data_IF_400376416537
#
_entry.id   IF_400376416537
#
_cell.length_a   1.000
_cell.length_b   1.000
_cell.length_c   1.000
_cell.angle_alpha   90.00
_cell.angle_beta   90.00
_cell.angle_gamma   90.00
#
_symmetry.space_group_name_H-M   'P 1'
#
loop_
_entity.id
_entity.type
_entity.pdbx_description
1 polymer ?
#
# COMPACT_ATOMS: atom_id res chain seq x y z
N UNK A 1 6.75 28.48 -20.81
CA UNK A 1 6.68 27.00 -19.98
C UNK A 1 5.47 26.51 -20.47
N UNK A 2 5.90 24.71 -21.37
CA UNK A 2 4.58 24.02 -20.79
C UNK A 2 3.35 23.78 -19.71
N UNK A 3 2.60 24.30 -19.83
CA UNK A 3 1.55 23.86 -18.44
C UNK A 3 1.58 22.08 -18.85
N UNK A 4 1.72 21.75 -17.33
CA UNK A 4 1.75 20.37 -17.01
C UNK A 4 0.56 20.08 -16.38
N UNK A 5 -0.50 19.03 -16.69
CA UNK A 5 -1.55 18.79 -16.21
C UNK A 5 -1.27 17.85 -15.24
N UNK A 6 -2.58 17.82 -13.92
CA UNK A 6 -2.76 16.87 -13.03
C UNK A 6 -2.56 15.74 -13.05
N UNK A 7 -3.20 15.31 -14.06
CA UNK A 7 -3.43 14.03 -14.64
C UNK A 7 -1.94 13.06 -14.92
N UNK A 8 -1.06 14.14 -15.64
CA UNK A 8 0.07 13.97 -15.68
C UNK A 8 1.32 13.82 -14.68
N UNK A 9 1.02 14.71 -13.83
CA UNK A 9 1.80 14.40 -12.16
C UNK A 9 1.15 13.26 -11.79
N UNK A 10 0.13 12.95 -11.83
CA UNK A 10 -0.24 11.81 -11.15
C UNK A 10 0.64 10.53 -11.81
N UNK A 11 0.63 10.60 -13.14
CA UNK A 11 1.13 9.23 -13.86
C UNK A 11 2.51 9.14 -13.86
N UNK A 12 3.37 9.96 -13.04
CA UNK A 12 4.78 10.46 -13.00
C UNK A 12 4.62 9.68 -11.61
N UNK A 13 3.76 9.60 -10.57
CA UNK A 13 4.08 8.79 -9.22
C UNK A 13 4.32 7.40 -9.64
N UNK A 14 5.86 7.11 -9.34
CA UNK A 14 6.16 5.53 -9.34
C UNK A 14 6.37 5.07 -7.75
N UNK A 15 6.70 5.80 -6.96
CA UNK A 15 7.19 5.44 -5.45
C UNK A 15 6.05 6.74 -4.66
N UNK A 16 5.88 5.18 -4.03
CA UNK A 16 4.92 6.10 -2.90
C UNK A 16 5.24 5.55 -1.37
N UNK A 17 5.40 6.40 -0.30
CA UNK A 17 5.35 5.81 0.85
C UNK A 17 4.26 6.66 1.37
N UNK A 18 3.65 5.95 2.69
CA UNK A 18 2.76 6.06 3.37
C UNK A 18 3.08 5.90 4.65
N UNK A 19 3.37 6.96 5.38
CA UNK A 19 3.68 7.19 6.93
C UNK A 19 2.61 7.13 7.46
N UNK A 20 2.01 6.40 8.85
CA UNK A 20 0.71 7.08 9.37
C UNK A 20 0.47 6.63 10.75
N UNK A 21 -0.53 6.63 11.86
CA UNK A 21 -0.96 6.48 12.71
C UNK A 21 -1.75 5.32 12.32
N UNK A 22 -1.59 4.39 11.43
CA UNK A 22 -2.73 3.19 10.36
C UNK A 22 -3.24 4.02 9.53
N UNK A 23 -2.67 3.32 8.23
CA UNK A 23 -3.99 3.44 7.45
C UNK A 23 -4.65 2.43 7.46
N UNK A 24 -5.63 2.56 6.97
CA UNK A 24 -7.05 1.67 6.63
C UNK A 24 -6.61 1.09 5.38
N UNK A 25 -7.18 -0.04 4.89
CA UNK A 25 -7.00 -0.73 3.36
C UNK A 25 -7.49 0.51 2.66
N UNK A 26 -9.05 1.19 2.89
CA UNK A 26 -9.49 2.13 1.93
C UNK A 26 -9.00 3.55 1.88
N UNK A 27 -8.46 4.01 2.79
CA UNK A 27 -7.15 4.96 2.34
C UNK A 27 -6.32 4.75 1.19
N UNK A 28 -5.73 3.51 1.17
CA UNK A 28 -4.94 3.01 0.27
C UNK A 28 -4.80 2.83 -0.64
N UNK A 29 -6.06 2.29 -0.86
CA UNK A 29 -7.14 1.92 -2.18
C UNK A 29 -7.33 3.36 -2.93
N UNK A 30 -7.63 4.39 -2.10
CA UNK A 30 -7.74 6.02 -2.68
C UNK A 30 -6.49 6.26 -3.16
N UNK A 31 -5.29 6.12 -2.66
CA UNK A 31 -3.74 6.25 -3.10
C UNK A 31 -3.67 5.55 -4.25
N UNK A 32 -4.05 4.46 -4.54
CA UNK A 32 -3.85 3.85 -5.98
C UNK A 32 -4.35 4.20 -6.90
N UNK A 33 -5.49 4.57 -6.30
CA UNK A 33 -6.58 5.05 -7.89
C UNK A 33 -6.11 5.81 -8.42
N UNK A 34 -5.32 7.08 -7.49
CA UNK A 34 -4.61 8.74 -7.70
C UNK A 34 -3.48 8.45 -8.15
N UNK A 35 -2.40 6.94 -8.30
CA UNK A 35 -1.36 7.18 -9.15
C UNK A 35 -1.23 5.48 -10.21
N UNK A 36 -1.98 5.66 -10.99
CA UNK A 36 -2.56 4.29 -11.75
C UNK A 36 -0.49 3.92 -12.05
N UNK A 37 0.41 4.49 -12.36
CA UNK A 37 1.78 3.93 -12.80
C UNK A 37 2.31 3.67 -11.54
N UNK A 38 1.96 3.58 -10.40
CA UNK A 38 3.28 3.42 -9.11
C UNK A 38 3.01 1.26 -9.59
N UNK A 39 4.66 1.73 -9.10
CA UNK A 39 5.45 0.53 -9.22
C UNK A 39 5.89 0.33 -7.72
N UNK A 40 6.11 0.68 -7.02
CA UNK A 40 6.43 0.80 -5.16
C UNK A 40 6.07 1.27 -4.58
N UNK A 41 5.21 0.84 -3.23
CA UNK A 41 4.64 0.90 -2.14
C UNK A 41 4.91 0.69 -1.08
N UNK A 42 5.46 1.89 -0.05
CA UNK A 42 5.95 1.19 1.41
C UNK A 42 5.05 2.00 2.19
N UNK A 43 4.15 1.07 3.46
CA UNK A 43 4.14 1.53 4.09
C UNK A 43 4.13 1.39 5.46
N UNK A 44 3.81 2.62 6.14
CA UNK A 44 4.77 2.49 7.73
C UNK A 44 3.01 2.92 8.52
N UNK A 45 3.18 2.15 9.52
CA UNK A 45 1.93 2.08 10.22
C UNK A 45 2.15 2.04 11.91
N UNK A 46 1.97 3.18 12.64
CA UNK A 46 2.60 3.24 13.85
C UNK A 46 1.73 3.09 14.86
N UNK A 47 0.46 2.91 14.75
CA UNK A 47 -0.71 3.09 15.39
C UNK A 47 -2.06 2.05 14.35
N UNK A 48 -2.62 1.43 15.04
CA UNK A 48 -3.63 0.44 14.19
C UNK A 48 -4.78 0.91 15.01
N UNK A 49 -5.16 1.73 14.95
CA UNK A 49 -6.76 2.11 15.27
C UNK A 49 -7.05 2.60 13.41
N UNK A 50 -8.33 1.88 13.59
CA UNK A 50 -9.00 1.87 12.42
C UNK A 50 -9.11 1.36 11.63
N UNK A 51 -7.78 0.01 11.45
CA UNK A 51 -7.34 -0.91 10.06
C UNK A 51 -8.75 -1.77 10.09
N UNK A 52 -9.24 -1.55 8.83
CA UNK A 52 -10.79 -2.01 8.34
C UNK A 52 -10.10 -2.25 7.25
N UNK A 53 -9.76 -3.68 7.21
CA UNK A 53 -9.81 -4.99 5.69
C UNK A 53 -11.25 -5.28 5.45
N UNK A 54 -12.14 -4.21 5.43
CA UNK A 54 -13.76 -4.91 5.53
C UNK A 54 -13.95 -4.37 3.84
N UNK A 55 -12.99 -4.34 2.91
CA UNK A 55 -13.59 -4.00 1.10
C UNK A 55 -13.37 -5.18 0.82
N UNK A 56 -14.22 -5.78 -0.14
CA UNK A 56 -13.60 -6.82 -0.92
C UNK A 56 -13.22 -6.02 -2.09
N UNK A 57 -12.16 -6.07 -2.61
CA UNK A 57 -11.69 -5.51 -3.98
C UNK A 57 -12.78 -5.84 -5.35
N UNK A 58 -13.49 -5.18 -6.28
CA UNK A 58 -14.50 -5.25 -7.12
C UNK A 58 -13.27 -5.81 -8.27
N UNK A 59 -13.58 -6.80 -8.54
CA UNK A 59 -12.64 -7.20 -10.10
C UNK A 59 -12.91 -6.18 -11.15
N UNK A 60 -14.34 -6.08 -11.05
CA UNK A 60 -15.15 -5.06 -12.38
C UNK A 60 -14.56 -3.13 -12.09
N UNK A 61 -13.78 -2.99 -10.93
CA UNK A 61 -13.54 -1.76 -11.02
C UNK A 61 -11.74 -1.68 -10.57
N UNK A 62 -10.88 -2.23 -11.84
CA UNK A 62 -9.58 -2.36 -11.66
C UNK A 62 -8.86 -1.37 -11.69
N UNK A 63 -8.04 -1.73 -10.03
CA UNK A 63 -7.07 -0.39 -10.24
C UNK A 63 -5.97 -0.70 -11.04
N UNK A 64 -5.48 0.26 -11.72
CA UNK A 64 -4.76 0.16 -13.18
C UNK A 64 -3.11 -0.43 -12.47
N UNK A 65 -2.76 0.22 -11.15
CA UNK A 65 -0.97 0.09 -10.43
C UNK A 65 -1.06 -1.32 -9.85
N UNK A 66 -2.34 -1.63 -9.64
CA UNK A 66 -2.52 -3.08 -9.20
C UNK A 66 -2.40 -3.90 -10.63
N UNK A 67 -3.02 -3.94 -11.72
CA UNK A 67 -2.97 -4.91 -12.54
C UNK A 67 -1.76 -5.13 -13.03
N UNK A 68 -1.22 -3.44 -13.25
CA UNK A 68 -0.17 -3.38 -14.47
C UNK A 68 1.39 -2.89 -13.94
N UNK A 69 1.33 -2.27 -13.01
CA UNK A 69 2.53 -1.31 -12.40
C UNK A 69 3.21 -2.22 -10.96
N UNK A 70 2.57 -2.25 -10.60
CA UNK A 70 3.04 -2.64 -8.98
C UNK A 70 3.58 -3.55 -8.81
N UNK A 71 4.89 -3.86 -8.96
CA UNK A 71 6.03 -4.69 -8.17
C UNK A 71 6.28 -4.84 -6.96
N UNK A 72 6.22 -4.13 -6.06
CA UNK A 72 6.48 -4.16 -4.95
C UNK A 72 6.05 -3.38 -3.63
N UNK A 73 5.48 -3.97 -2.68
CA UNK A 73 4.75 -3.49 -1.30
C UNK A 73 5.84 -4.17 -0.71
N UNK A 74 5.94 -2.76 0.34
CA UNK A 74 6.80 -3.29 2.04
C UNK A 74 5.66 -2.53 3.19
N UNK A 75 5.50 -3.78 3.57
CA UNK A 75 4.65 -3.48 5.48
C UNK A 75 5.44 -3.14 6.61
N UNK A 76 5.92 -2.27 6.75
CA UNK A 76 7.05 -1.61 8.02
C UNK A 76 5.67 -2.25 9.51
N UNK A 77 6.32 -2.24 10.55
CA UNK A 77 6.21 -2.63 11.59
C UNK A 77 4.52 -3.92 11.45
N UNK A 78 4.90 -4.69 11.23
CA UNK A 78 4.46 -6.17 10.61
C UNK A 78 4.48 -6.83 11.80
N UNK A 79 3.22 -7.64 12.53
CA UNK A 79 3.39 -8.11 13.68
C UNK A 79 2.63 -9.33 13.88
N UNK A 80 2.23 -9.88 11.96
CA UNK A 80 1.77 -11.03 12.19
C UNK A 80 0.40 -11.25 12.35
N UNK A 81 -0.01 -10.47 13.40
CA UNK A 81 -1.81 -10.61 13.36
C UNK A 81 -2.75 -10.44 12.46
N UNK A 82 -3.75 -11.49 12.97
CA UNK A 82 -5.09 -11.41 11.43
C UNK A 82 -5.13 -10.11 10.80
N UNK A 83 -4.96 -8.91 11.38
CA UNK A 83 -5.28 -7.31 10.40
C UNK A 83 -3.90 -7.72 9.43
N UNK A 84 -2.81 -7.76 10.13
CA UNK A 84 -1.82 -7.36 8.92
C UNK A 84 -1.82 -8.95 7.96
N UNK A 85 -1.89 -10.01 8.45
CA UNK A 85 -1.97 -11.26 7.46
C UNK A 85 -3.14 -10.91 6.34
N UNK A 86 -4.19 -10.25 6.30
CA UNK A 86 -5.84 -9.62 5.37
C UNK A 86 -5.17 -8.79 5.17
N UNK A 87 -4.45 -7.35 5.84
CA UNK A 87 -3.93 -6.44 4.90
C UNK A 87 -2.52 -6.99 3.69
N UNK A 88 -1.80 -7.66 4.01
CA UNK A 88 -1.03 -8.16 3.29
C UNK A 88 -1.67 -9.04 1.67
N UNK A 89 -2.47 -9.96 2.38
CA UNK A 89 -3.12 -10.82 1.45
C UNK A 89 -3.54 -10.20 0.25
N UNK A 90 -4.69 -8.93 0.83
CA UNK A 90 -4.85 -7.52 -0.24
C UNK A 90 -3.90 -7.85 -1.05
N UNK A 91 -3.11 -7.59 -1.14
CA UNK A 91 -1.81 -7.27 -2.12
C UNK A 91 -1.31 -8.50 -3.27
N UNK A 92 -1.51 -9.51 -2.31
CA UNK A 92 -0.64 -10.75 -2.83
C UNK A 92 -1.84 -11.50 -3.71
N UNK A 93 -3.12 -10.98 -3.61
CA UNK A 93 -4.24 -11.59 -4.03
C UNK A 93 -5.10 -11.08 -4.98
N UNK A 94 -4.61 -9.40 -5.36
CA UNK A 94 -4.93 -8.65 -6.06
C UNK A 94 -4.30 -7.67 -7.25
N UNK A 95 -2.80 -7.97 -6.87
CA UNK A 95 -1.88 -7.06 -7.51
C UNK A 95 -1.30 -8.09 -8.73
N UNK A 96 -1.51 -8.11 -9.47
CA UNK A 96 -1.15 -9.57 -11.01
C UNK A 96 0.10 -9.02 -10.94
N UNK A 97 0.90 -8.24 -11.34
CA UNK A 97 2.60 -8.15 -11.75
C UNK A 97 3.16 -7.69 -10.26
N UNK A 98 2.82 -8.71 -9.04
CA UNK A 98 3.48 -8.18 -7.74
C UNK A 98 4.83 -9.12 -7.58
N UNK A 99 6.18 -9.07 -7.70
CA UNK A 99 6.84 -9.91 -7.80
C UNK A 99 7.93 -9.77 -6.10
N UNK A 100 7.47 -8.08 -5.64
CA UNK A 100 7.92 -8.72 -4.07
C UNK A 100 6.91 -7.77 -2.61
N UNK A 101 6.94 -8.65 -1.75
CA UNK A 101 5.85 -8.58 -0.79
C UNK A 101 6.78 -8.73 0.19
N UNK A 102 7.04 -7.44 1.06
CA UNK A 102 8.06 -7.45 2.18
C UNK A 102 7.21 -7.20 3.34
N UNK A 103 7.49 -7.97 4.52
CA UNK A 103 6.96 -8.04 5.99
C UNK A 103 8.00 -7.48 6.97
N UNK A 104 8.03 -5.87 6.86
CA UNK A 104 8.91 -5.91 8.14
C UNK A 104 8.43 -5.77 9.81
N UNK A 105 9.13 -6.61 10.50
CA UNK A 105 9.01 -6.97 11.97
C UNK A 105 8.74 -5.36 12.30
N UNK A 106 7.91 -4.86 13.79
CA UNK A 106 8.13 -3.96 14.82
C UNK A 106 9.23 -4.36 15.02
N UNK A 107 10.46 -3.93 15.64
CA UNK A 107 11.25 -3.78 16.29
C UNK A 107 10.99 -3.41 17.68
N UNK A 108 10.17 -3.55 19.11
CA UNK A 108 10.58 -2.78 19.80
C UNK A 108 11.70 -2.68 20.13
N UNK A 109 12.60 -1.58 20.76
CA UNK A 109 13.61 -1.41 21.08
C UNK A 109 13.75 -2.17 22.71
N UNK A 110 14.72 -3.28 22.55
CA UNK A 110 14.19 -4.35 24.01
C UNK A 110 14.70 -3.58 25.20
N UNK A 111 13.58 -3.15 26.20
CA UNK A 111 14.20 -2.60 26.67
C UNK A 111 15.11 -3.12 28.29
N UNK A 112 16.77 -2.15 27.90
CA UNK A 112 17.51 -2.29 28.78
C UNK A 112 18.15 -0.98 28.45
N UNK A 113 18.31 -0.48 29.35
CA UNK A 113 18.38 0.60 30.12
C UNK A 113 19.00 0.42 31.32
#
# INVERSE_FOLDING_TARGET
MPAISVTTIMHMVKFLVIDSAGPDLNAVIGFLKCFPCLERLYIISHLRRGMKNVRKYDPLDPIECLTLHLKKVVLQNYRGNKPDVDFANFFIFNAMVLEQMICIAFNSPSDKW
#
